data_IF_166878476196
#
_entry.id   IF_166878476196
#
_cell.length_a   1.000
_cell.length_b   1.000
_cell.length_c   1.000
_cell.angle_alpha   90.00
_cell.angle_beta   90.00
_cell.angle_gamma   90.00
#
_symmetry.space_group_name_H-M   'P 1'
#
loop_
_entity.id
_entity.type
_entity.pdbx_description
1 polymer ?
#
# COMPACT_ATOMS: atom_id res chain seq x y z
N UNK A 1 4.16 -13.00 7.45
CA UNK A 1 4.95 -12.64 6.25
C UNK A 1 4.81 -11.48 5.84
N UNK A 2 6.11 -10.19 5.07
CA UNK A 2 5.61 -9.01 4.79
C UNK A 2 6.46 -9.15 3.92
N UNK A 3 6.16 -8.62 2.22
CA UNK A 3 7.25 -8.54 1.22
C UNK A 3 6.82 -6.72 0.47
N UNK A 4 8.07 -6.20 0.59
CA UNK A 4 8.70 -4.95 -0.01
C UNK A 4 8.64 -4.83 -1.56
N UNK A 5 7.55 -4.02 -1.99
CA UNK A 5 7.70 -3.88 -3.74
C UNK A 5 8.65 -2.71 -4.12
N UNK A 6 8.72 -3.22 -5.51
CA UNK A 6 9.55 -2.15 -6.08
C UNK A 6 9.16 -0.69 -6.01
N UNK A 7 9.72 0.75 -5.45
CA UNK A 7 9.15 1.95 -6.12
C UNK A 7 9.26 2.40 -7.41
N UNK A 8 8.87 2.64 -8.37
CA UNK A 8 8.99 3.44 -9.63
C UNK A 8 9.24 5.37 -9.74
N UNK A 9 8.97 5.82 -8.79
CA UNK A 9 8.14 7.00 -8.46
C UNK A 9 7.33 8.14 -8.21
N UNK A 10 7.49 9.28 -8.38
CA UNK A 10 6.34 9.96 -7.93
C UNK A 10 6.44 11.53 -7.60
N UNK A 11 5.72 12.17 -8.32
CA UNK A 11 5.35 13.61 -8.21
C UNK A 11 5.64 14.32 -6.90
N UNK A 12 6.44 15.38 -6.71
CA UNK A 12 6.32 15.97 -4.80
C UNK A 12 7.18 14.92 -3.95
N UNK A 13 7.63 13.60 -4.57
CA UNK A 13 8.21 12.87 -3.33
C UNK A 13 9.76 12.96 -3.39
N UNK A 14 10.22 14.36 -2.83
CA UNK A 14 10.95 14.89 -2.18
C UNK A 14 11.84 13.77 -1.09
N UNK A 15 12.64 12.95 -1.37
CA UNK A 15 13.40 11.99 -0.77
C UNK A 15 13.21 10.93 0.19
N UNK A 16 12.19 10.36 -0.33
CA UNK A 16 11.65 9.52 0.14
C UNK A 16 11.42 8.16 -0.55
N UNK A 17 11.81 7.10 0.25
CA UNK A 17 11.65 5.97 -0.49
C UNK A 17 10.23 4.91 0.02
N UNK A 18 9.38 5.49 -0.62
CA UNK A 18 8.22 4.85 0.39
C UNK A 18 8.14 3.13 -0.21
N UNK A 19 8.23 2.44 1.04
CA UNK A 19 7.91 0.68 0.85
C UNK A 19 6.59 1.00 0.46
N UNK A 20 5.49 -0.25 -0.41
CA UNK A 20 4.84 -1.27 -0.40
C UNK A 20 5.09 -2.39 0.44
N UNK A 21 4.11 -2.66 1.23
CA UNK A 21 3.99 -4.38 2.22
C UNK A 21 2.61 -4.97 2.30
N UNK A 22 2.60 -5.65 1.05
CA UNK A 22 1.93 -6.71 1.61
C UNK A 22 1.76 -7.70 2.53
N UNK A 23 0.91 -7.86 3.15
CA UNK A 23 0.74 -9.27 4.00
C UNK A 23 -0.79 -9.47 4.21
N UNK A 24 -0.62 -11.15 4.38
CA UNK A 24 -1.49 -12.16 4.51
C UNK A 24 -1.45 -11.73 5.97
N UNK A 25 -3.07 -12.03 6.54
CA UNK A 25 -3.32 -12.47 7.60
C UNK A 25 -4.10 -13.58 8.22
N UNK A 26 -3.77 -14.56 9.10
CA UNK A 26 -4.20 -15.48 9.25
C UNK A 26 -6.08 -15.94 9.25
N UNK A 27 -6.23 -16.86 8.50
CA UNK A 27 -7.85 -16.87 8.39
C UNK A 27 -8.19 -16.52 7.02
N UNK A 28 -7.11 -15.82 5.80
CA UNK A 28 -7.06 -15.42 4.51
C UNK A 28 -7.13 -14.01 4.30
N UNK A 29 -6.99 -13.23 5.43
CA UNK A 29 -7.33 -11.68 5.82
C UNK A 29 -5.89 -11.40 4.60
N UNK A 30 -6.73 -10.32 4.63
CA UNK A 30 -5.19 -9.28 3.50
C UNK A 30 -4.67 -7.76 4.07
N UNK A 31 -3.87 -7.02 4.35
CA UNK A 31 -3.95 -6.12 4.72
C UNK A 31 -2.46 -5.26 3.81
N UNK A 32 -2.75 -4.24 3.48
CA UNK A 32 -1.62 -3.33 2.57
C UNK A 32 -0.90 -1.89 3.17
N UNK A 33 -0.21 -2.24 3.73
CA UNK A 33 0.67 -0.62 4.43
C UNK A 33 1.91 -0.15 3.27
N UNK A 34 1.78 1.41 3.77
CA UNK A 34 2.77 1.90 2.60
C UNK A 34 3.86 2.81 4.27
N UNK A 35 4.94 2.07 4.00
CA UNK A 35 5.58 2.78 5.19
C UNK A 35 6.56 4.11 4.40
N UNK A 36 6.07 5.32 4.97
CA UNK A 36 6.74 6.60 4.68
C UNK A 36 7.92 6.94 5.72
N UNK A 37 8.85 7.67 5.16
CA UNK A 37 10.10 7.75 5.92
C UNK A 37 9.68 9.12 6.52
N UNK A 38 8.70 10.19 6.51
CA UNK A 38 8.67 11.32 6.68
C UNK A 38 6.85 11.71 7.90
N UNK A 39 6.77 12.31 8.79
CA UNK A 39 6.07 12.40 9.15
C UNK A 39 4.53 13.40 8.83
N UNK A 40 3.29 12.66 8.00
CA UNK A 40 2.06 12.91 7.77
C UNK A 40 1.80 13.75 9.44
N UNK A 41 1.71 15.47 9.19
CA UNK A 41 0.74 15.90 9.99
C UNK A 41 -0.60 15.69 9.54
N UNK A 42 -2.16 15.28 10.35
CA UNK A 42 -2.61 15.08 9.93
C UNK A 42 -4.04 14.13 11.06
N UNK A 43 -4.92 13.86 10.71
CA UNK A 43 -6.29 13.00 11.49
C UNK A 43 -5.44 11.55 11.37
N UNK A 44 -6.36 10.74 12.12
CA UNK A 44 -5.99 8.84 12.01
C UNK A 44 -6.02 8.38 10.90
N UNK A 45 -7.37 9.38 10.06
CA UNK A 45 -8.27 8.64 9.10
C UNK A 45 -7.57 9.85 7.98
N UNK A 46 -6.73 8.88 7.00
CA UNK A 46 -6.43 10.00 5.61
C UNK A 46 -7.17 9.49 4.45
N UNK A 47 -7.52 10.52 3.50
CA UNK A 47 -8.76 10.10 2.15
C UNK A 47 -7.31 9.44 1.05
N UNK A 48 -7.71 8.55 0.88
CA UNK A 48 -6.23 8.20 -0.17
C UNK A 48 -7.02 7.55 -1.22
N UNK A 49 -6.29 8.03 -2.53
CA UNK A 49 -6.75 7.61 -4.00
C UNK A 49 -5.74 6.53 -4.36
N UNK A 50 -6.02 5.55 -4.50
CA UNK A 50 -5.35 4.06 -5.21
C UNK A 50 -6.07 3.73 -6.07
N UNK A 51 -4.99 3.87 -7.45
CA UNK A 51 -5.27 3.54 -8.98
C UNK A 51 -4.45 1.88 -9.12
N UNK A 52 -4.66 0.75 -9.32
CA UNK A 52 -4.62 -0.05 -10.00
C UNK A 52 -4.50 -0.08 -11.05
N UNK A 53 -3.53 -0.40 -12.40
CA UNK A 53 -3.67 -0.03 -13.66
C UNK A 53 -4.75 1.33 -14.11
N UNK A 54 -6.02 1.05 -14.62
CA UNK A 54 -6.79 2.06 -14.49
C UNK A 54 -7.92 2.34 -14.22
N UNK A 55 -7.41 1.29 -12.88
CA UNK A 55 -9.26 1.89 -11.98
C UNK A 55 -9.12 2.70 -10.29
N UNK A 56 -9.30 3.09 -10.40
CA UNK A 56 -9.72 4.17 -9.20
C UNK A 56 -10.34 3.92 -8.17
N UNK A 57 -9.97 3.89 -6.88
CA UNK A 57 -10.67 3.60 -5.97
C UNK A 57 -10.01 4.20 -4.59
N UNK A 58 -11.19 5.10 -4.00
CA UNK A 58 -11.36 6.28 -2.88
C UNK A 58 -11.53 5.39 -1.95
N UNK A 59 -10.08 5.58 -1.04
CA UNK A 59 -10.19 5.00 0.34
C UNK A 59 -9.65 5.53 1.43
N UNK A 60 -10.11 5.19 2.95
CA UNK A 60 -10.04 5.98 3.87
C UNK A 60 -8.39 5.11 4.18
N UNK A 61 -7.51 5.36 5.06
CA UNK A 61 -6.40 4.66 5.38
C UNK A 61 -6.21 5.52 6.64
N UNK A 62 -5.71 4.49 7.83
CA UNK A 62 -5.34 4.92 8.76
C UNK A 62 -3.83 5.47 8.86
N UNK A 63 -3.31 6.42 9.44
CA UNK A 63 -1.99 6.82 10.52
C UNK A 63 -2.14 6.00 11.09
N UNK A 64 -0.55 5.35 11.26
CA UNK A 64 -0.22 4.70 12.64
C UNK A 64 0.61 5.51 13.86
N UNK A 65 0.60 5.43 14.92
CA UNK A 65 1.11 6.24 16.14
C UNK A 65 2.63 6.86 15.73
N UNK A 66 3.44 6.66 14.93
CA UNK A 66 4.39 6.88 14.46
C UNK A 66 4.61 8.52 13.29
N UNK A 67 2.61 8.54 13.01
CA UNK A 67 2.87 9.15 12.06
C UNK A 67 3.35 9.10 10.21
N UNK A 68 4.14 8.08 10.58
CA UNK A 68 5.19 7.84 9.11
C UNK A 68 4.40 6.26 8.09
N UNK A 69 3.43 5.59 8.45
CA UNK A 69 3.02 5.18 8.46
C UNK A 69 1.31 5.05 7.99
N UNK A 70 1.14 4.83 6.73
CA UNK A 70 0.22 4.69 6.12
C UNK A 70 -0.73 3.38 6.02
N UNK A 71 -1.57 2.77 6.56
CA UNK A 71 -2.32 1.49 6.89
C UNK A 71 -3.13 1.49 6.18
N UNK A 72 -3.65 0.57 5.23
CA UNK A 72 -5.08 0.51 4.80
C UNK A 72 -4.98 -1.39 5.09
N UNK A 73 -6.27 -1.53 6.21
CA UNK A 73 -6.37 -2.85 6.62
C UNK A 73 -7.69 -3.10 5.41
N UNK A 74 -7.78 -3.68 4.47
CA UNK A 74 -8.92 -3.94 3.86
C UNK A 74 -9.30 -5.60 3.28
N UNK A 75 -10.07 -5.51 3.48
CA UNK A 75 -10.59 -6.97 2.78
C UNK A 75 -10.72 -7.17 1.51
N UNK A 76 -9.72 -8.40 0.76
CA UNK A 76 -9.46 -8.54 -0.49
C UNK A 76 -8.18 -7.41 -0.97
N UNK A 77 -7.62 -6.62 -0.43
CA UNK A 77 -6.18 -6.08 -0.37
C UNK A 77 -4.99 -7.12 -1.62
N UNK A 78 -5.02 -8.09 -0.98
CA UNK A 78 -3.80 -8.86 -1.85
C UNK A 78 -4.22 -9.33 -3.08
N UNK A 79 -5.85 -9.71 -3.62
CA UNK A 79 -6.60 -10.27 -4.89
C UNK A 79 -6.68 -8.97 -5.93
N UNK A 80 -6.72 -8.10 -5.24
CA UNK A 80 -6.26 -6.58 -6.11
C UNK A 80 -5.69 -6.64 -7.39
N UNK A 81 -4.35 -7.09 -6.61
CA UNK A 81 -3.00 -6.80 -6.95
C UNK A 81 -2.80 -7.74 -8.07
N UNK A 82 -3.58 -8.71 -7.75
CA UNK A 82 -3.06 -9.88 -9.09
C UNK A 82 -3.35 -9.56 -10.10
N UNK A 83 -2.32 -9.71 -11.22
CA UNK A 83 -2.38 -9.80 -13.01
C UNK A 83 -1.94 -7.83 -13.00
N UNK A 84 -2.30 -7.47 -11.73
CA UNK A 84 -2.15 -5.60 -12.37
C UNK A 84 -0.41 -5.89 -12.32
N UNK A 85 -0.29 -4.65 -13.17
CA UNK A 85 0.50 -4.15 -13.60
C UNK A 85 1.56 -2.74 -12.54
N UNK A 86 0.63 -1.87 -12.70
CA UNK A 86 0.82 -0.51 -11.87
C UNK A 86 0.23 -0.33 -10.09
N UNK A 87 0.87 0.10 -9.54
CA UNK A 87 0.16 0.33 -8.35
C UNK A 87 0.21 1.89 -8.11
N UNK A 88 -0.25 3.05 -8.01
CA UNK A 88 0.08 3.94 -7.88
C UNK A 88 -1.02 4.24 -6.63
N UNK A 89 -0.32 5.07 -5.59
CA UNK A 89 -0.96 5.97 -4.57
C UNK A 89 -1.85 6.98 -4.60
N UNK A 90 -2.28 8.06 -4.30
CA UNK A 90 -2.04 9.39 -3.90
C UNK A 90 -3.03 9.79 -2.67
N UNK A 91 -2.53 11.06 -2.31
CA UNK A 91 -2.85 11.12 -0.56
C UNK A 91 -2.72 12.62 -0.75
N UNK A 92 -3.47 13.37 0.66
CA UNK A 92 -3.52 15.04 0.80
C UNK A 92 -3.09 14.91 2.03
N UNK A 93 -1.79 15.76 2.71
CA UNK A 93 -1.68 15.97 3.85
C UNK A 93 -1.67 17.72 4.27
N UNK A 94 -3.42 17.64 4.54
CA UNK A 94 -3.27 19.07 5.30
C UNK A 94 -3.42 20.09 3.95
N UNK A 95 -2.29 21.54 4.30
CA UNK A 95 -2.11 22.72 3.62
C UNK A 95 -1.36 22.45 2.65
N UNK A 96 -0.46 21.11 2.37
CA UNK A 96 0.45 21.19 0.72
C UNK A 96 0.01 20.23 0.23
N UNK A 97 0.07 20.81 -1.39
CA UNK A 97 -0.68 19.94 -2.18
C UNK A 97 -0.55 18.35 -2.28
N UNK A 98 -1.38 17.33 -2.96
CA UNK A 98 -1.28 16.11 -3.42
C UNK A 98 0.32 15.32 -3.36
N UNK A 99 -0.04 14.68 -2.70
CA UNK A 99 1.49 13.40 -2.71
C UNK A 99 0.85 11.92 -3.78
N UNK A 100 2.28 11.66 -4.20
CA UNK A 100 1.57 10.49 -4.83
C UNK A 100 3.03 9.49 -4.87
N UNK A 101 2.47 7.79 -4.81
CA UNK A 101 3.89 6.77 -5.10
C UNK A 101 3.45 6.34 -6.17
N UNK A 102 4.50 5.87 -6.64
CA UNK A 102 4.00 4.39 -8.11
C UNK A 102 4.71 3.34 -7.51
N UNK A 103 4.34 2.29 -8.09
CA UNK A 103 4.96 1.04 -7.60
C UNK A 103 4.40 -0.08 -8.91
N UNK A 104 6.00 -0.55 -9.34
CA UNK A 104 5.77 -1.75 -10.23
C UNK A 104 5.37 -2.70 -9.61
N UNK A 105 4.33 -3.44 -10.52
CA UNK A 105 4.12 -5.20 -9.98
C UNK A 105 4.59 -6.13 -10.22
N UNK A 106 5.80 -5.95 -11.36
CA UNK A 106 6.31 -6.80 -12.14
C UNK A 106 6.48 -8.17 -11.03
N UNK A 107 5.90 -9.26 -10.73
CA UNK A 107 6.36 -10.51 -10.50
C UNK A 107 5.25 -10.91 -9.11
N UNK A 108 4.46 -9.63 -8.65
CA UNK A 108 3.29 -9.21 -8.18
C UNK A 108 2.76 -10.73 -7.85
N UNK A 109 2.22 -11.96 -8.96
CA UNK A 109 1.33 -12.61 -9.05
C UNK A 109 2.32 -14.29 -8.21
N UNK A 110 3.14 -13.98 -8.00
CA UNK A 110 4.19 -14.98 -7.42
C UNK A 110 4.51 -15.03 -5.65
N UNK A 111 5.18 -13.54 -6.16
CA UNK A 111 4.62 -13.17 -4.45
C UNK A 111 3.39 -13.48 -3.37
N UNK A 112 1.81 -12.90 -3.75
CA UNK A 112 0.57 -13.14 -3.62
C UNK A 112 0.57 -14.82 -3.85
N UNK A 113 0.72 -15.51 -4.64
CA UNK A 113 0.94 -17.35 -4.36
C UNK A 113 1.78 -17.78 -3.27
N UNK A 114 3.04 -17.24 -3.19
CA UNK A 114 3.85 -17.79 -2.14
C UNK A 114 2.81 -17.41 -0.71
N UNK A 115 2.63 -16.01 -0.57
CA UNK A 115 1.82 -15.24 0.82
C UNK A 115 0.36 -15.83 1.16
N UNK A 116 0.08 -16.53 -0.07
CA UNK A 116 -1.56 -17.27 0.03
C UNK A 116 -1.51 -18.45 0.44
N UNK A 117 -0.02 -19.49 0.20
CA UNK A 117 0.27 -20.34 0.64
C UNK A 117 0.82 -20.81 2.14
N UNK A 118 1.84 -19.67 2.15
CA UNK A 118 2.11 -19.44 3.96
C UNK A 118 1.16 -18.98 4.60
N UNK A 119 -0.10 -18.48 4.62
CA UNK A 119 -1.31 -18.12 5.17
C UNK A 119 -2.28 -19.14 5.30
N UNK A 120 -2.62 -20.40 4.65
CA UNK A 120 -3.41 -20.74 4.48
C UNK A 120 -2.76 -22.26 5.53
N UNK A 121 -1.45 -22.42 5.44
CA UNK A 121 -0.91 -23.45 6.12
C UNK A 121 -1.20 -23.32 7.78
N UNK A 122 -2.09 -24.10 8.30
CA UNK A 122 -2.23 -24.18 9.82
C UNK A 122 -0.92 -24.13 10.51
N UNK A 123 -0.34 -23.23 11.07
CA UNK A 123 0.76 -23.84 12.07
C UNK A 123 0.73 -24.64 13.21
#
# INVERSE_FOLDING_TARGET
>A
MEFPLRYLGGNRAIDYHPTLVVRCEAGGGWSETIKLRAFIAGSAAVPVSVQIDARIHKQTWSLTDRNSTLVYIGQGSGNRLAGARKFKVSWRSGYFGGNEAIFGLDGIDAVLAFLKAACTEPR
#
